data_IF_554531464032
#
_entry.id   IF_554531464032
#
_cell.length_a   1.000
_cell.length_b   1.000
_cell.length_c   1.000
_cell.angle_alpha   90.00
_cell.angle_beta   90.00
_cell.angle_gamma   90.00
#
_symmetry.space_group_name_H-M   'P 1'
#
loop_
_entity.id
_entity.type
_entity.pdbx_description
1 polymer ?
#
# COMPACT_ATOMS: atom_id res chain seq x y z
N UNK A 1 -5.69 -10.69 -4.96
CA UNK A 1 -4.60 -9.75 -5.55
C UNK A 1 -4.79 -9.44 -7.27
N UNK A 2 -5.49 -10.12 -7.76
CA UNK A 2 -5.81 -10.39 -9.64
C UNK A 2 -6.61 -9.31 -10.00
N UNK A 3 -7.24 -8.67 -9.05
CA UNK A 3 -8.32 -7.86 -9.26
C UNK A 3 -8.04 -6.64 -9.71
N UNK A 4 -6.63 -6.11 -9.19
CA UNK A 4 -5.89 -4.79 -9.11
C UNK A 4 -5.39 -4.65 -10.34
N UNK A 5 -5.48 -5.90 -11.91
CA UNK A 5 -4.64 -5.71 -12.57
C UNK A 5 -5.98 -4.62 -13.60
N UNK A 6 -4.98 -3.53 -14.02
CA UNK A 6 -5.45 -2.67 -15.32
C UNK A 6 -6.37 -3.64 -16.16
N UNK A 7 -8.04 -3.35 -16.41
CA UNK A 7 -8.61 -3.83 -17.38
C UNK A 7 -8.39 -3.26 -18.35
N UNK A 8 -8.57 -4.37 -19.72
CA UNK A 8 -8.64 -3.90 -20.80
C UNK A 8 -8.44 -2.36 -21.31
N UNK A 9 -9.62 -1.84 -20.16
CA UNK A 9 -10.11 -0.33 -20.44
C UNK A 9 -9.01 0.87 -19.81
N UNK A 10 -8.65 0.03 -19.31
CA UNK A 10 -7.88 1.21 -17.96
C UNK A 10 -6.69 0.73 -18.60
N UNK A 11 -5.83 0.23 -19.35
CA UNK A 11 -4.67 -0.13 -19.87
C UNK A 11 -4.47 0.35 -21.13
N UNK A 12 -3.84 1.84 -21.48
CA UNK A 12 -3.85 2.44 -22.60
C UNK A 12 -3.28 1.24 -23.76
N UNK A 13 -3.31 1.72 -24.75
CA UNK A 13 -2.76 1.12 -25.91
C UNK A 13 -0.53 1.07 -25.99
N UNK A 14 -0.29 0.08 -26.99
CA UNK A 14 1.49 0.22 -26.54
C UNK A 14 2.19 1.97 -27.15
N UNK A 15 1.47 2.09 -27.87
CA UNK A 15 1.72 3.64 -28.42
C UNK A 15 1.46 4.54 -27.37
N UNK A 16 0.58 5.04 -26.95
CA UNK A 16 0.43 5.84 -25.66
C UNK A 16 0.95 5.65 -24.73
N UNK A 17 1.57 4.44 -23.94
CA UNK A 17 2.49 4.00 -22.88
C UNK A 17 3.59 4.39 -23.70
N UNK A 18 4.45 4.15 -24.78
CA UNK A 18 5.54 4.48 -24.70
C UNK A 18 5.70 5.86 -24.75
N UNK A 19 4.74 6.69 -25.57
CA UNK A 19 4.89 8.08 -25.36
C UNK A 19 4.79 8.99 -24.15
N UNK A 20 4.15 8.49 -22.97
CA UNK A 20 4.31 8.54 -21.69
C UNK A 20 5.61 8.16 -21.17
N UNK A 21 6.20 6.88 -21.42
CA UNK A 21 7.90 6.94 -20.90
C UNK A 21 8.76 7.84 -21.99
N UNK A 22 8.51 8.52 -22.58
CA UNK A 22 9.41 9.14 -23.63
C UNK A 22 10.31 8.49 -24.64
N UNK A 23 9.27 7.96 -25.50
CA UNK A 23 9.44 6.91 -26.56
C UNK A 23 11.04 6.30 -26.90
N UNK A 24 11.42 5.32 -25.35
CA UNK A 24 12.70 4.27 -25.47
C UNK A 24 13.22 4.01 -26.93
N UNK A 25 13.85 3.80 -27.03
CA UNK A 25 14.43 3.01 -28.01
C UNK A 25 14.73 1.92 -27.99
N UNK A 26 13.61 1.05 -29.13
CA UNK A 26 13.60 -0.40 -28.85
C UNK A 26 14.68 -1.03 -28.69
N UNK A 27 15.70 -1.15 -28.40
CA UNK A 27 17.15 -1.54 -28.11
C UNK A 27 16.74 -1.54 -26.49
N UNK A 28 16.69 -1.00 -25.58
CA UNK A 28 16.55 -0.59 -24.25
C UNK A 28 14.93 -1.22 -23.52
N UNK A 29 14.31 -1.16 -24.60
CA UNK A 29 13.00 -1.80 -24.14
C UNK A 29 12.95 -3.81 -24.41
N UNK A 30 13.77 -3.70 -25.59
CA UNK A 30 14.13 -5.18 -25.65
C UNK A 30 15.17 -5.54 -24.33
N UNK A 31 16.34 -5.16 -24.29
CA UNK A 31 17.18 -5.11 -23.20
C UNK A 31 16.07 -5.60 -21.90
N UNK A 32 15.48 -4.54 -21.64
CA UNK A 32 14.36 -4.63 -20.50
C UNK A 32 13.69 -5.65 -19.99
N UNK A 33 12.80 -6.10 -21.27
CA UNK A 33 11.70 -7.32 -21.41
C UNK A 33 12.55 -8.41 -21.88
N UNK A 34 13.88 -8.60 -22.29
CA UNK A 34 14.48 -10.10 -22.06
C UNK A 34 14.24 -10.07 -23.59
N UNK A 35 13.61 -9.51 -24.37
CA UNK A 35 14.08 -10.01 -25.86
C UNK A 35 14.45 -9.36 -27.01
N UNK A 36 14.49 -9.76 -28.68
CA UNK A 36 15.05 -9.40 -29.55
C UNK A 36 14.21 -8.22 -30.00
N UNK A 37 15.59 -7.43 -30.13
CA UNK A 37 14.97 -5.91 -31.21
C UNK A 37 14.27 -6.04 -31.99
N UNK A 38 13.78 -7.18 -32.91
CA UNK A 38 12.83 -7.35 -33.62
C UNK A 38 11.54 -7.42 -33.11
N UNK A 39 11.53 -8.41 -32.07
CA UNK A 39 10.33 -8.73 -31.18
C UNK A 39 9.42 -7.16 -30.88
N UNK A 40 10.36 -6.07 -30.53
CA UNK A 40 9.99 -5.03 -29.92
C UNK A 40 9.38 -3.99 -31.04
N UNK A 41 10.20 -4.29 -31.86
CA UNK A 41 10.19 -3.28 -33.46
C UNK A 41 8.71 -3.52 -33.98
N UNK A 42 8.31 -4.98 -34.10
CA UNK A 42 7.29 -5.40 -34.43
C UNK A 42 6.33 -5.30 -33.58
N UNK A 43 6.24 -5.42 -32.51
CA UNK A 43 4.59 -4.95 -31.02
C UNK A 43 4.68 -3.16 -31.47
N UNK A 44 5.70 -2.18 -31.69
CA UNK A 44 5.37 -0.88 -32.08
C UNK A 44 5.03 -0.69 -33.43
N UNK A 45 5.44 -1.31 -34.62
CA UNK A 45 4.51 -1.35 -35.42
C UNK A 45 3.39 -2.01 -35.78
N UNK A 46 3.49 -2.51 -34.92
CA UNK A 46 1.64 -3.51 -34.99
C UNK A 46 0.56 -2.96 -33.58
N UNK A 47 1.04 -2.05 -33.26
CA UNK A 47 0.72 -1.56 -31.76
C UNK A 47 0.35 -2.02 -30.86
N UNK A 48 0.63 -3.25 -30.78
CA UNK A 48 0.46 -4.41 -29.80
C UNK A 48 1.19 -5.50 -29.52
N UNK A 49 1.33 -5.70 -28.29
CA UNK A 49 2.49 -6.37 -27.09
C UNK A 49 0.91 -7.19 -26.49
N UNK A 50 1.80 -8.29 -26.10
CA UNK A 50 1.50 -9.19 -25.17
C UNK A 50 1.11 -8.94 -23.86
N UNK A 51 -0.13 -8.74 -23.32
CA UNK A 51 -0.78 -8.39 -22.13
C UNK A 51 0.26 -8.29 -21.38
N UNK A 52 0.98 -9.58 -20.36
CA UNK A 52 2.17 -9.23 -19.41
C UNK A 52 3.11 -7.58 -19.99
N UNK A 53 3.56 -7.92 -21.11
CA UNK A 53 4.25 -6.70 -21.40
C UNK A 53 3.61 -5.52 -21.44
N UNK A 54 2.57 -4.98 -21.82
CA UNK A 54 1.89 -4.23 -21.35
C UNK A 54 1.20 -3.79 -19.96
N UNK A 55 1.09 -4.77 -19.17
CA UNK A 55 1.27 -4.77 -18.03
C UNK A 55 2.62 -3.89 -17.59
N UNK A 56 3.70 -4.56 -17.50
CA UNK A 56 4.98 -4.31 -16.85
C UNK A 56 5.28 -2.99 -17.28
N UNK A 57 5.04 -2.30 -18.47
CA UNK A 57 5.37 -0.93 -19.01
C UNK A 57 4.28 -0.49 -18.36
N UNK A 58 3.12 -0.58 -18.12
CA UNK A 58 1.94 0.38 -17.87
C UNK A 58 2.54 0.61 -16.58
N UNK A 59 2.96 -0.34 -15.51
CA UNK A 59 3.12 0.11 -13.87
C UNK A 59 4.61 1.41 -13.97
N UNK A 60 5.19 1.84 -15.05
CA UNK A 60 6.04 2.57 -15.44
C UNK A 60 5.70 3.64 -15.26
N UNK A 61 4.23 4.19 -16.04
CA UNK A 61 4.05 5.04 -16.32
C UNK A 61 3.72 5.86 -15.27
N UNK A 62 3.10 7.24 -15.49
CA UNK A 62 2.82 8.58 -14.79
C UNK A 62 1.47 7.46 -14.20
N UNK A 63 0.44 7.34 -14.94
CA UNK A 63 -0.97 6.51 -14.41
C UNK A 63 -0.53 5.16 -13.25
N UNK A 64 0.21 4.31 -14.05
CA UNK A 64 0.62 3.18 -13.11
C UNK A 64 1.18 3.79 -11.48
N UNK A 65 2.02 4.11 -11.88
CA UNK A 65 2.44 5.41 -9.96
C UNK A 65 1.66 6.04 -9.62
N UNK A 66 0.53 6.96 -9.87
CA UNK A 66 -0.13 7.23 -9.61
C UNK A 66 -0.90 6.29 -8.58
N UNK A 67 -1.67 5.10 -8.96
CA UNK A 67 -2.60 4.20 -8.71
C UNK A 67 -1.91 3.76 -7.12
N UNK A 68 -0.69 3.28 -7.60
CA UNK A 68 0.42 3.12 -6.39
C UNK A 68 0.43 3.96 -5.69
N UNK A 69 0.73 5.31 -5.50
CA UNK A 69 0.74 6.32 -4.71
C UNK A 69 -0.71 6.46 -4.26
N UNK A 70 -2.17 6.30 -4.94
CA UNK A 70 -2.98 6.45 -4.04
C UNK A 70 -3.53 5.09 -3.05
N UNK A 71 -3.01 3.97 -3.94
CA UNK A 71 -3.28 2.73 -2.92
C UNK A 71 -2.53 2.72 -1.51
N UNK A 72 -0.98 3.30 -1.51
CA UNK A 72 -0.23 3.91 -0.42
C UNK A 72 -0.71 4.32 0.64
N UNK A 73 -1.34 5.54 0.08
CA UNK A 73 -2.28 6.85 1.00
C UNK A 73 -3.31 6.03 1.63
N UNK A 74 -4.55 5.52 0.94
CA UNK A 74 -5.42 4.96 1.41
C UNK A 74 -5.44 3.67 2.44
N UNK A 75 -4.00 3.20 1.84
CA UNK A 75 -3.63 1.80 3.13
C UNK A 75 -3.17 2.80 4.32
N UNK A 76 -2.38 3.68 4.15
CA UNK A 76 -1.80 4.66 5.39
C UNK A 76 -3.14 5.50 6.44
N UNK A 77 -4.15 5.34 5.59
CA UNK A 77 -5.45 6.44 6.08
C UNK A 77 -5.90 5.45 7.07
N UNK A 78 -6.02 4.38 6.53
CA UNK A 78 -7.02 3.49 7.31
C UNK A 78 -6.42 2.68 8.40
N UNK A 79 -4.69 1.97 8.34
CA UNK A 79 -4.15 1.99 9.18
C UNK A 79 -4.06 2.61 10.69
N UNK A 80 -3.81 4.34 10.36
CA UNK A 80 -3.41 4.85 11.06
C UNK A 80 -5.28 5.39 11.89
N UNK A 81 -6.07 5.48 10.96
CA UNK A 81 -7.76 5.77 11.70
C UNK A 81 -7.90 4.40 12.69
N UNK A 82 -7.46 3.40 12.23
CA UNK A 82 -8.04 2.13 12.88
C UNK A 82 -6.96 1.70 14.74
N UNK A 83 -5.37 2.21 14.44
CA UNK A 83 -4.99 2.39 15.05
C UNK A 83 -5.61 3.42 16.31
N UNK A 84 -5.75 4.54 16.19
CA UNK A 84 -6.38 5.83 16.62
C UNK A 84 -7.66 5.17 17.19
N UNK A 85 -8.56 4.41 16.77
CA UNK A 85 -9.76 3.56 17.37
C UNK A 85 -9.56 2.54 18.06
N UNK A 86 -8.35 1.71 18.04
CA UNK A 86 -8.15 1.05 19.20
C UNK A 86 -7.65 1.39 20.19
N UNK A 87 -6.85 2.22 20.06
CA UNK A 87 -6.18 3.14 21.07
C UNK A 87 -7.46 3.95 22.11
N UNK A 88 -8.28 4.68 21.57
CA UNK A 88 -9.13 5.04 21.90
C UNK A 88 -10.25 3.92 23.09
N UNK A 89 -10.03 3.31 22.30
CA UNK A 89 -11.66 1.51 22.95
C UNK A 89 -10.58 0.99 23.89
N UNK A 90 -9.22 0.87 23.96
CA UNK A 90 -8.76 0.17 25.05
C UNK A 90 -8.52 1.17 25.92
N UNK A 91 -8.35 2.55 25.79
CA UNK A 91 -8.45 3.67 26.85
C UNK A 91 -9.79 3.82 27.80
N UNK A 92 -10.91 3.90 26.80
CA UNK A 92 -12.26 3.18 27.02
C UNK A 92 -12.68 2.33 28.28
N UNK A 93 -11.73 1.30 27.91
CA UNK A 93 -11.70 -0.26 28.44
C UNK A 93 -11.45 0.10 29.83
N UNK A 94 -9.89 0.82 29.82
CA UNK A 94 -9.16 0.63 31.03
C UNK A 94 -10.22 1.39 32.02
N UNK A 95 -10.27 2.79 31.92
CA UNK A 95 -11.68 3.60 32.42
C UNK A 95 -12.38 2.68 32.98
N UNK A 96 -13.32 2.14 32.20
CA UNK A 96 -14.48 1.20 32.75
C UNK A 96 -14.04 0.32 33.58
N UNK A 97 -13.04 -0.27 33.49
CA UNK A 97 -11.80 -1.65 34.25
C UNK A 97 -11.31 -1.08 35.70
N UNK A 98 -11.29 0.15 35.67
CA UNK A 98 -10.68 1.23 36.84
C UNK A 98 -12.17 1.48 37.48
N UNK A 99 -12.98 1.84 37.07
CA UNK A 99 -14.11 2.23 37.72
C UNK A 99 -15.04 0.87 38.13
N UNK A 100 -15.14 -0.14 37.65
CA UNK A 100 -15.57 -1.52 38.31
C UNK A 100 -14.55 -1.89 39.61
N UNK A 101 -13.13 -1.75 39.39
CA UNK A 101 -12.36 -2.22 40.53
C UNK A 101 -12.38 -1.09 41.59
N UNK A 102 -13.09 0.01 41.43
CA UNK A 102 -13.10 1.14 42.66
C UNK A 102 -14.33 0.78 43.12
N UNK A 103 -15.28 0.18 42.46
CA UNK A 103 -16.74 0.27 42.94
C UNK A 103 -16.74 -1.13 43.81
N UNK A 104 -16.01 -2.12 43.56
CA UNK A 104 -15.63 -3.39 44.05
C UNK A 104 -15.20 -3.98 45.66
N UNK A 105 -15.67 -4.25 46.60
CA UNK A 105 -14.84 -4.65 48.17
C UNK A 105 -15.03 -6.41 47.50
N UNK A 106 -13.54 -6.37 47.06
CA UNK A 106 -13.14 -8.08 47.01
C UNK A 106 -12.45 -8.92 47.93
N UNK A 107 -12.70 -8.43 49.31
CA UNK A 107 -11.91 -8.28 50.64
C UNK A 107 -10.82 -9.76 50.65
N UNK A 108 -9.71 -9.67 49.22
CA UNK A 108 -8.96 -10.91 49.22
C UNK A 108 -7.37 -10.26 49.23
N UNK A 109 -6.58 -10.67 48.97
CA UNK A 109 -4.88 -10.62 49.82
C UNK A 109 -4.63 -10.25 47.77
N UNK A 110 -5.25 -10.48 46.86
CA UNK A 110 -4.70 -10.54 45.57
C UNK A 110 -5.60 -9.58 44.81
N UNK A 111 -6.45 -8.48 45.48
CA UNK A 111 -7.56 -7.31 45.13
C UNK A 111 -7.34 -6.73 43.79
N UNK A 112 -8.03 -6.50 42.57
CA UNK A 112 -7.09 -6.31 41.15
C UNK A 112 -7.45 -4.93 41.89
N UNK A 113 -5.85 -4.47 41.72
CA UNK A 113 -5.31 -3.07 41.22
C UNK A 113 -4.81 -2.28 39.96
N UNK A 114 -5.32 -1.00 40.32
CA UNK A 114 -5.09 -0.72 38.66
C UNK A 114 -3.99 -0.14 38.07
N UNK A 115 -3.02 -0.31 39.30
CA UNK A 115 -1.51 -0.02 39.12
C UNK A 115 -0.72 -1.35 38.53
N UNK A 116 -1.34 -2.91 38.06
CA UNK A 116 -0.78 -3.85 37.12
C UNK A 116 -1.57 -3.51 35.64
N UNK A 117 -2.53 -2.77 35.32
CA UNK A 117 -3.13 -2.15 33.65
C UNK A 117 -1.32 -1.90 32.93
N UNK A 118 -1.96 -2.65 31.99
CA UNK A 118 -0.50 -2.24 30.74
C UNK A 118 -0.59 -0.83 30.39
N UNK A 119 0.35 0.10 30.65
CA UNK A 119 0.52 1.66 30.46
C UNK A 119 0.71 1.01 29.12
N UNK A 120 -0.13 1.98 27.88
CA UNK A 120 -0.31 1.85 26.71
C UNK A 120 1.61 3.07 26.68
N UNK A 121 2.57 2.36 26.07
CA UNK A 121 3.75 3.44 26.07
C UNK A 121 3.46 3.91 24.42
N UNK A 122 3.97 4.98 24.19
CA UNK A 122 3.56 5.21 23.04
C UNK A 122 4.94 4.53 22.19
N UNK A 123 4.48 3.69 21.13
CA UNK A 123 5.81 3.38 20.43
C UNK A 123 5.31 4.32 19.56
N UNK A 124 6.16 5.16 19.21
CA UNK A 124 6.72 6.26 18.01
C UNK A 124 7.60 5.33 17.69
N UNK A 125 7.56 4.73 16.20
CA UNK A 125 7.72 4.25 15.25
C UNK A 125 8.32 5.38 14.41
N UNK A 126 9.74 5.84 14.55
CA UNK A 126 10.29 7.01 13.66
C UNK A 126 9.47 6.51 11.58
N UNK A 127 8.93 7.07 11.38
CA UNK A 127 8.59 7.14 9.97
C UNK A 127 10.10 8.01 8.87
N UNK A 128 10.67 6.66 8.74
CA UNK A 128 11.67 7.25 7.89
C UNK A 128 11.43 7.63 6.51
N UNK A 129 11.42 8.57 5.64
CA UNK A 129 10.59 8.62 4.61
C UNK A 129 12.06 7.59 3.71
N UNK A 130 11.01 7.34 2.83
CA UNK A 130 11.97 6.33 1.53
C UNK A 130 12.96 7.44 0.82
N UNK A 131 14.05 7.53 0.72
CA UNK A 131 14.58 8.57 -0.28
C UNK A 131 14.00 7.79 -1.61
N UNK A 132 13.47 9.22 -2.38
CA UNK A 132 13.55 8.63 -4.28
C UNK A 132 14.49 9.01 -4.41
#
# INVERSE_FOLDING_TARGET
MLNRLPTPVQCPQLSQILDDLGRPAPRLLAKALGVTPATVTRWIREDSAPRPVLLSLFWLTRWGMSLVDAEAVNSAQMHASMAAMLRAEVERLQHELARVIAAGDFGCANDPTTATLPRQSAVVVPFTPMRA
#
